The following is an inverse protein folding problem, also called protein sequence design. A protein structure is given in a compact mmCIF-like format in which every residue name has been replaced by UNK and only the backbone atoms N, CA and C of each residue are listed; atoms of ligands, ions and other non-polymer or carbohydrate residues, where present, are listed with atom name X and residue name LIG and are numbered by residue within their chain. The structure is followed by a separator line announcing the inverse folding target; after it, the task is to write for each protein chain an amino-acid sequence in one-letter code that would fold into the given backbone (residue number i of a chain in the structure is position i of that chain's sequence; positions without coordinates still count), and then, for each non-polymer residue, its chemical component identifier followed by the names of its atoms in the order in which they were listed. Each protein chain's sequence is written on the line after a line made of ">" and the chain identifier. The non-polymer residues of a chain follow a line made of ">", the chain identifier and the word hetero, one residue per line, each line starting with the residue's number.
data_IF_376111621784
#
_entry.id   IF_376111621784
#
_cell.length_a   1.000
_cell.length_b   1.000
_cell.length_c   1.000
_cell.angle_alpha   90.00
_cell.angle_beta   90.00
_cell.angle_gamma   90.00
#
_symmetry.space_group_name_H-M   'P 1'
#
loop_
_entity.id
_entity.type
_entity.pdbx_description
1 polymer ?
#
# COMPACT_ATOMS: atom_id res chain seq x y z
N UNK A 1 4.14 -20.27 -20.53
CA UNK A 1 4.40 -19.39 -19.21
C UNK A 1 3.82 -20.13 -18.01
N UNK A 2 4.74 -19.99 -17.18
CA UNK A 2 4.62 -20.65 -15.80
C UNK A 2 3.07 -20.30 -14.75
N UNK A 3 2.18 -21.09 -14.43
CA UNK A 3 1.05 -20.33 -13.66
C UNK A 3 1.77 -19.13 -12.88
N UNK A 4 2.92 -19.62 -11.83
CA UNK A 4 3.34 -18.50 -10.96
C UNK A 4 3.76 -17.27 -11.54
N UNK A 5 4.55 -17.06 -12.68
CA UNK A 5 4.73 -16.21 -13.41
C UNK A 5 3.48 -15.27 -13.83
N UNK A 6 2.60 -15.70 -14.26
CA UNK A 6 1.38 -14.80 -14.75
C UNK A 6 0.49 -14.00 -13.14
N UNK A 7 0.24 -15.10 -11.99
CA UNK A 7 0.38 -14.93 -11.30
C UNK A 7 1.13 -13.57 -10.43
N UNK A 8 2.52 -13.60 -9.96
CA UNK A 8 3.08 -12.76 -9.82
C UNK A 8 2.71 -11.29 -10.58
N UNK A 9 2.76 -11.82 -12.09
CA UNK A 9 2.61 -10.50 -13.21
C UNK A 9 1.46 -9.64 -12.25
N UNK A 10 0.13 -10.35 -12.13
CA UNK A 10 -1.15 -9.66 -12.13
C UNK A 10 -1.09 -9.12 -10.99
N UNK A 11 -0.11 -9.85 -9.47
CA UNK A 11 -0.34 -9.59 -8.26
C UNK A 11 0.59 -7.90 -8.33
N UNK A 12 1.64 -7.87 -9.05
CA UNK A 12 2.49 -7.13 -9.23
C UNK A 12 1.84 -5.75 -9.26
N UNK A 13 1.33 -5.78 -10.54
CA UNK A 13 0.56 -4.40 -11.35
C UNK A 13 -0.25 -4.15 -10.28
N UNK A 14 -1.06 -5.49 -9.78
CA UNK A 14 -1.98 -4.48 -8.65
C UNK A 14 -1.61 -4.02 -7.42
N UNK A 15 -0.53 -4.52 -6.75
CA UNK A 15 0.41 -4.22 -5.97
C UNK A 15 0.20 -2.38 -5.72
N UNK A 16 1.46 -2.32 -6.88
CA UNK A 16 1.51 -1.07 -7.30
C UNK A 16 0.64 0.43 -8.05
N UNK A 17 -0.52 -0.50 -8.50
CA UNK A 17 -1.86 -0.14 -8.71
C UNK A 17 -2.39 0.64 -7.46
N UNK A 18 -2.55 -0.28 -6.23
CA UNK A 18 -2.91 0.14 -5.17
C UNK A 18 -2.37 1.27 -4.13
N UNK A 19 -0.27 1.07 -4.60
CA UNK A 19 0.42 2.27 -3.89
C UNK A 19 0.10 3.20 -4.37
N UNK A 20 -0.27 3.28 -6.12
CA UNK A 20 -0.60 4.68 -6.55
C UNK A 20 -1.91 4.95 -6.04
N UNK A 21 -2.84 4.46 -6.14
CA UNK A 21 -4.62 4.83 -5.22
C UNK A 21 -4.32 5.16 -4.25
N UNK A 22 -3.66 4.90 -3.39
CA UNK A 22 -3.29 5.34 -2.06
C UNK A 22 -2.49 6.66 -1.92
N UNK A 23 -1.44 6.85 -2.59
CA UNK A 23 -0.72 8.30 -2.64
C UNK A 23 -1.78 9.18 -3.51
N UNK A 24 -2.56 8.80 -4.45
CA UNK A 24 -3.75 9.97 -4.59
C UNK A 24 -4.63 10.23 -4.44
N UNK A 25 -5.02 9.62 -3.29
CA UNK A 25 -6.16 9.36 -2.88
C UNK A 25 -6.62 10.78 -1.93
N UNK A 26 -7.41 11.49 -2.03
CA UNK A 26 -7.37 12.82 -1.16
C UNK A 26 -8.68 12.57 0.02
N UNK A 27 -8.78 11.43 -0.34
CA UNK A 27 -9.45 11.15 1.70
C UNK A 27 -8.70 9.85 1.64
N UNK A 28 -8.86 9.81 3.23
CA UNK A 28 -7.89 8.94 4.07
C UNK A 28 -8.56 8.09 4.24
N UNK A 29 -10.12 7.52 3.80
CA UNK A 29 -10.86 6.03 4.13
C UNK A 29 -10.43 5.79 2.63
N UNK A 30 -10.15 6.34 1.57
CA UNK A 30 -9.88 5.57 0.32
C UNK A 30 -8.52 5.22 0.60
N UNK A 31 -8.17 6.00 0.74
CA UNK A 31 -6.13 6.01 0.99
C UNK A 31 -5.94 4.72 2.00
N UNK A 32 -6.59 4.58 2.75
CA UNK A 32 -6.83 3.32 3.69
C UNK A 32 -7.60 2.36 3.20
N UNK A 33 -8.55 2.14 1.90
CA UNK A 33 -8.80 1.01 1.07
C UNK A 33 -7.59 0.58 0.41
N UNK A 34 -7.25 1.26 -0.48
CA UNK A 34 -6.09 0.84 -0.99
C UNK A 34 -4.69 0.30 -0.05
N UNK A 35 -4.44 0.86 0.61
CA UNK A 35 -3.43 -0.15 1.80
C UNK A 35 -4.08 -1.26 1.95
N UNK A 36 -5.47 -1.61 2.76
CA UNK A 36 -5.95 -2.97 2.66
C UNK A 36 -5.65 -4.14 1.51
N UNK A 37 -6.26 -2.99 0.48
CA UNK A 37 -6.42 -4.12 -0.79
C UNK A 37 -4.56 -4.24 -1.16
N UNK A 38 -3.70 -3.66 -0.82
CA UNK A 38 -2.17 -4.06 -1.09
C UNK A 38 -1.80 -4.59 0.10
N UNK A 39 -2.11 -4.34 1.40
CA UNK A 39 -1.88 -5.73 2.00
C UNK A 39 -2.35 -7.17 1.76
N UNK A 40 -3.86 -7.14 1.54
CA UNK A 40 -4.16 -8.38 0.60
C UNK A 40 -3.14 -8.97 -0.31
N UNK A 41 -2.81 -8.12 -1.11
CA UNK A 41 -1.68 -8.44 -2.38
C UNK A 41 -0.60 -9.10 -1.89
N UNK A 42 0.03 -8.52 -1.03
CA UNK A 42 1.33 -9.03 -0.54
C UNK A 42 1.02 -10.23 0.34
N UNK A 43 -0.11 -10.25 0.56
CA UNK A 43 -0.18 -12.48 1.89
C UNK A 43 -0.53 -12.74 0.46
N UNK A 44 -0.31 -12.72 -0.66
CA UNK A 44 -0.73 -13.53 -2.03
C UNK A 44 0.32 -13.55 -2.61
N UNK A 45 1.56 -12.77 -2.49
CA UNK A 45 2.73 -12.84 -2.36
C UNK A 45 3.65 -13.87 -1.55
N UNK A 46 3.70 -13.95 -0.46
CA UNK A 46 3.67 -14.58 0.94
C UNK A 46 3.33 -15.93 0.42
N UNK A 47 2.00 -16.44 0.27
CA UNK A 47 1.65 -17.08 -0.17
C UNK A 47 1.97 -18.12 -1.11
N UNK A 48 2.91 -17.49 -2.37
CA UNK A 48 3.49 -17.92 -3.72
C UNK A 48 4.95 -18.54 -3.27
N UNK A 49 5.68 -17.40 -2.33
CA UNK A 49 6.69 -17.69 -1.92
C UNK A 49 6.89 -18.81 -1.18
N UNK A 50 5.54 -19.49 -0.98
CA UNK A 50 5.89 -20.15 0.26
C UNK A 50 5.85 -20.03 1.93
N UNK A 51 5.45 -19.10 2.38
CA UNK A 51 5.55 -18.20 3.95
C UNK A 51 3.99 -18.46 4.32
N UNK A 52 3.03 -19.26 4.62
CA UNK A 52 1.61 -19.10 5.12
C UNK A 52 1.82 -18.91 6.21
N UNK A 53 2.54 -19.07 7.53
CA UNK A 53 2.72 -18.29 8.12
C UNK A 53 2.86 -16.85 8.45
N UNK A 54 3.76 -16.14 7.56
CA UNK A 54 3.68 -14.44 7.77
C UNK A 54 2.52 -13.92 6.69
N UNK A 55 2.02 -15.06 5.39
CA UNK A 55 0.85 -14.62 4.96
C UNK A 55 -0.39 -14.48 5.74
N UNK A 56 -0.94 -15.08 6.48
CA UNK A 56 -1.55 -15.16 7.53
C UNK A 56 -1.05 -13.81 8.47
N UNK A 57 -0.67 -13.91 9.22
CA UNK A 57 0.02 -12.77 10.44
C UNK A 57 -0.90 -11.21 9.38
N UNK A 58 0.22 -11.07 8.30
CA UNK A 58 -0.44 -10.16 7.17
C UNK A 58 -1.60 -9.58 6.68
N UNK A 59 -2.89 -10.69 6.97
CA UNK A 59 -4.12 -10.66 7.10
C UNK A 59 -4.49 -10.24 8.18
N UNK A 60 -4.31 -10.81 9.05
CA UNK A 60 -5.07 -10.86 10.37
C UNK A 60 -4.38 -9.33 11.69
N UNK A 61 -3.46 -9.36 11.08
CA UNK A 61 -2.22 -8.24 12.32
C UNK A 61 -2.54 -7.20 11.02
N UNK A 62 -1.79 -6.76 9.79
CA UNK A 62 -1.93 -5.61 10.06
C UNK A 62 -3.30 -4.82 8.91
N UNK A 63 -3.81 -6.51 8.01
CA UNK A 63 -5.03 -5.72 7.16
C UNK A 63 -6.12 -5.74 7.83
N UNK A 64 -5.87 -6.57 8.72
CA UNK A 64 -7.39 -7.17 10.05
C UNK A 64 -7.23 -6.07 11.20
N UNK A 65 -6.75 -5.96 11.95
CA UNK A 65 -6.36 -5.49 13.40
C UNK A 65 -5.68 -3.87 13.44
N UNK A 66 -4.64 -3.78 12.51
CA UNK A 66 -4.05 -2.27 12.46
C UNK A 66 -5.11 -1.40 11.70
N UNK A 67 -5.07 -1.95 10.53
CA UNK A 67 -6.14 -1.45 9.64
C UNK A 67 -7.55 -1.12 10.19
N UNK A 68 -7.97 -1.85 10.40
CA UNK A 68 -9.20 -1.56 11.15
C UNK A 68 -9.87 -0.31 12.25
N UNK A 69 -8.07 -0.62 12.98
CA UNK A 69 -8.60 0.63 13.93
C UNK A 69 -8.42 1.63 13.23
N UNK A 70 -7.50 1.97 12.05
CA UNK A 70 -6.96 3.47 11.75
C UNK A 70 -8.33 3.85 11.30
N UNK A 71 -9.30 2.61 10.41
CA UNK A 71 -10.02 3.29 10.04
C UNK A 71 -11.20 3.80 10.71
N UNK A 72 -11.45 3.40 11.78
CA UNK A 72 -12.19 3.62 12.95
C UNK A 72 -11.50 5.38 13.16
N UNK A 73 -10.22 5.19 13.67
CA UNK A 73 -9.98 6.35 13.85
C UNK A 73 -10.27 7.64 13.19
N UNK A 74 -9.87 7.03 11.61
CA UNK A 74 -10.30 8.30 10.78
C UNK A 74 -11.46 8.46 10.85
N UNK A 75 -12.70 7.61 10.87
CA UNK A 75 -13.63 7.80 10.43
C UNK A 75 -14.51 8.70 12.15
N UNK A 76 -14.21 8.46 12.92
CA UNK A 76 -13.97 9.00 14.01
C UNK A 76 -14.01 10.25 14.33
N UNK A 77 -12.70 10.67 14.11
CA UNK A 77 -12.37 12.35 14.31
C UNK A 77 -13.05 12.68 12.47
N UNK A 78 -13.60 12.20 11.30
CA UNK A 78 -14.18 12.98 10.84
C UNK A 78 -12.58 13.67 9.59
N UNK A 79 -11.69 13.20 9.71
CA UNK A 79 -10.48 12.85 9.12
C UNK A 79 -10.54 12.72 7.57
N UNK A 80 -11.31 13.00 7.46
CA UNK A 80 -11.84 12.22 5.66
C UNK A 80 -10.86 12.68 4.76
N UNK A 81 -10.71 14.23 4.67
CA UNK A 81 -10.07 15.13 3.43
C UNK A 81 -8.61 15.45 3.93
N UNK A 82 -7.66 15.31 3.61
CA UNK A 82 -6.16 15.01 3.61
C UNK A 82 -5.68 16.59 3.58
N UNK A 83 -5.30 17.45 4.45
CA UNK A 83 -4.95 18.39 3.89
C UNK A 83 -4.26 18.65 2.73
N UNK A 84 -3.77 19.97 2.04
CA UNK A 84 -2.97 20.09 1.31
C UNK A 84 -1.98 20.54 2.13
N UNK A 85 -0.89 19.76 2.12
CA UNK A 85 0.60 19.92 3.03
C UNK A 85 0.91 20.70 1.94
N UNK A 86 1.83 21.94 2.42
CA UNK A 86 2.75 22.62 1.63
C UNK A 86 3.65 21.90 1.28
N UNK A 87 4.16 21.57 0.30
CA UNK A 87 5.23 21.04 -0.60
C UNK A 87 6.54 21.97 -0.28
N UNK A 88 7.40 21.72 0.94
CA UNK A 88 8.88 22.53 1.65
C UNK A 88 9.23 22.38 -0.06
N UNK A 89 10.30 22.90 -0.16
CA UNK A 89 11.22 23.57 -1.39
C UNK A 89 12.01 22.42 -1.35
N UNK A 90 12.72 21.83 -0.39
CA UNK A 90 13.36 20.64 -0.58
C UNK A 90 13.34 19.36 -0.23
N UNK A 91 11.48 18.82 -0.52
CA UNK A 91 11.14 17.88 -0.57
C UNK A 91 11.28 17.60 -1.78
N UNK A 92 10.67 18.47 -3.00
CA UNK A 92 11.11 18.17 -4.34
C UNK A 92 12.50 17.87 -4.57
N UNK A 93 13.75 18.10 -4.71
CA UNK A 93 14.65 17.86 -5.15
C UNK A 93 15.01 16.33 -4.34
N UNK A 94 14.64 16.19 -3.58
CA UNK A 94 15.14 15.24 -2.26
C UNK A 94 14.20 14.38 -3.06
N UNK A 95 12.83 14.28 -3.48
CA UNK A 95 11.26 13.13 -4.25
C UNK A 95 12.69 12.75 -5.22
N UNK A 96 12.96 13.44 -5.81
CA UNK A 96 14.11 13.12 -7.25
C UNK A 96 14.53 12.44 -7.15
N UNK A 97 15.86 12.56 -6.43
CA UNK A 97 17.05 11.88 -6.10
C UNK A 97 16.35 10.30 -5.43
N UNK A 98 15.76 10.47 -4.62
CA UNK A 98 15.37 9.05 -4.33
C UNK A 98 15.03 8.35 -5.50
N UNK A 99 14.09 8.61 -6.49
CA UNK A 99 13.52 7.83 -6.96
C UNK A 99 14.14 7.44 -8.13
N UNK A 100 15.32 8.32 -8.53
CA UNK A 100 16.89 8.08 -9.26
C UNK A 100 17.16 6.57 -8.85
N UNK A 101 17.82 6.67 -7.81
CA UNK A 101 18.41 6.19 -7.07
C UNK A 101 17.98 4.87 -7.13
N UNK A 102 16.67 4.88 -6.43
CA UNK A 102 15.84 3.64 -6.52
C UNK A 102 15.50 2.92 -8.09
N UNK A 103 15.57 3.60 -9.54
CA UNK A 103 15.54 2.97 -10.29
C UNK A 103 16.97 3.10 -10.67
N UNK A 104 18.05 2.97 -10.15
CA UNK A 104 19.67 2.83 -10.70
C UNK A 104 19.77 1.28 -9.63
N UNK A 105 19.17 1.13 -8.53
CA UNK A 105 19.27 -0.35 -7.78
C UNK A 105 18.94 -1.69 -8.61
#
# INVERSE_FOLDING_TARGET
>A
MDLTLILFIVLAITAIATAIGLLVSRNAVYAALFLVLNFATVAVFYLLLGAPFIAMAQVTVYAGAIMVLFLFVIMLLGAEKLPKGQALPWQRPLAIVLTVVLLAE
#
